data_IF_598376692303
#
_entry.id   IF_598376692303
#
_cell.length_a   1.000
_cell.length_b   1.000
_cell.length_c   1.000
_cell.angle_alpha   90.00
_cell.angle_beta   90.00
_cell.angle_gamma   90.00
#
_symmetry.space_group_name_H-M   'P 1'
#
loop_
_entity.id
_entity.type
_entity.pdbx_description
1 polymer ?
#
# COMPACT_ATOMS: atom_id res chain seq x y z
N UNK A 1 1.20 7.50 -51.76
CA UNK A 1 1.36 8.24 -50.49
C UNK A 1 0.66 7.44 -49.47
N UNK A 2 -1.35 7.29 -50.27
CA UNK A 2 -1.70 6.54 -49.09
C UNK A 2 -1.29 4.57 -48.44
N UNK A 3 -0.61 3.73 -49.74
CA UNK A 3 0.43 3.11 -49.26
C UNK A 3 1.01 2.77 -48.15
N UNK A 4 1.63 4.31 -47.82
CA UNK A 4 2.61 4.26 -47.10
C UNK A 4 2.26 4.49 -45.54
N UNK A 5 0.91 5.55 -45.50
CA UNK A 5 0.30 5.42 -44.22
C UNK A 5 -0.58 4.32 -43.57
N UNK A 6 -0.96 3.34 -44.88
CA UNK A 6 -1.57 2.26 -44.78
C UNK A 6 -0.75 0.94 -43.81
N UNK A 7 0.34 0.43 -44.60
CA UNK A 7 1.42 0.21 -43.89
C UNK A 7 1.98 0.46 -42.45
N UNK A 8 2.07 2.15 -42.11
CA UNK A 8 2.65 2.57 -41.09
C UNK A 8 1.46 1.87 -39.61
N UNK A 9 0.22 2.02 -40.43
CA UNK A 9 -0.76 1.50 -39.59
C UNK A 9 -0.62 0.46 -39.00
N UNK A 10 -0.90 -0.22 -39.72
CA UNK A 10 -0.69 -1.98 -39.70
C UNK A 10 0.29 -2.48 -38.80
N UNK A 11 1.92 -2.22 -39.12
CA UNK A 11 2.74 -2.05 -38.17
C UNK A 11 2.66 -1.71 -37.25
N UNK A 12 2.44 -0.27 -36.80
CA UNK A 12 2.29 -0.04 -35.68
C UNK A 12 1.08 -0.66 -34.98
N UNK A 13 0.11 -1.02 -34.93
CA UNK A 13 -1.12 -1.88 -34.68
C UNK A 13 -0.53 -2.98 -33.89
N UNK A 14 0.65 -3.68 -34.99
CA UNK A 14 1.14 -4.90 -34.51
C UNK A 14 1.88 -5.02 -33.71
N UNK A 15 2.55 -3.51 -33.55
CA UNK A 15 3.64 -3.68 -32.50
C UNK A 15 3.20 -3.15 -31.19
N UNK A 16 2.30 -2.43 -31.42
CA UNK A 16 1.80 -2.08 -30.16
C UNK A 16 0.49 -3.34 -28.95
N UNK A 17 -0.03 -4.23 -30.39
CA UNK A 17 -0.65 -5.22 -29.97
C UNK A 17 0.67 -6.82 -28.98
N UNK A 18 1.55 -6.51 -29.98
CA UNK A 18 2.49 -7.75 -29.12
C UNK A 18 3.32 -6.89 -27.99
N UNK A 19 3.76 -5.53 -27.93
CA UNK A 19 4.03 -4.95 -26.55
C UNK A 19 3.04 -5.38 -25.40
N UNK A 20 1.95 -5.09 -25.80
CA UNK A 20 1.09 -5.24 -24.49
C UNK A 20 0.98 -7.13 -24.63
N UNK A 21 1.18 -7.83 -24.87
CA UNK A 21 1.31 -9.33 -24.74
C UNK A 21 2.63 -9.65 -23.80
N UNK A 22 3.48 -9.50 -24.59
CA UNK A 22 5.20 -9.75 -24.15
C UNK A 22 5.55 -8.77 -23.11
N UNK A 23 5.06 -7.59 -22.84
CA UNK A 23 5.25 -6.77 -21.55
C UNK A 23 3.84 -6.55 -20.77
N UNK A 24 2.87 -7.82 -21.24
CA UNK A 24 1.99 -8.20 -19.91
C UNK A 24 2.84 -8.11 -18.32
N UNK A 25 2.67 -7.29 -17.78
CA UNK A 25 3.99 -7.42 -16.45
C UNK A 25 2.78 -8.34 -15.32
N UNK A 26 3.13 -9.40 -15.11
CA UNK A 26 2.83 -10.32 -14.28
C UNK A 26 1.95 -9.55 -13.08
N UNK A 27 0.46 -9.61 -13.12
CA UNK A 27 -0.48 -9.08 -11.94
C UNK A 27 0.30 -9.12 -10.89
N UNK A 28 0.61 -7.98 -10.00
CA UNK A 28 1.47 -8.11 -8.62
C UNK A 28 0.56 -9.18 -7.98
N UNK A 29 1.17 -10.56 -7.73
CA UNK A 29 0.88 -11.81 -6.61
C UNK A 29 0.42 -11.13 -5.53
N UNK A 30 -1.13 -10.34 -4.94
CA UNK A 30 -1.07 -9.72 -3.47
C UNK A 30 -1.25 -11.34 -3.09
N UNK A 31 0.39 -11.15 -2.17
CA UNK A 31 0.47 -11.89 -1.39
C UNK A 31 -0.77 -11.62 0.13
N UNK A 32 -1.38 -12.68 0.42
CA UNK A 32 -2.83 -12.54 1.14
C UNK A 32 -2.42 -11.79 2.60
N UNK A 33 -1.36 -11.57 2.99
CA UNK A 33 -0.42 -10.79 4.02
C UNK A 33 0.20 -9.41 3.85
N UNK A 34 -0.38 -8.92 2.38
CA UNK A 34 0.16 -7.76 2.24
C UNK A 34 -0.82 -6.69 3.16
N UNK A 35 -0.33 -5.47 3.86
CA UNK A 35 -1.40 -4.65 4.55
C UNK A 35 -1.76 -3.72 3.05
N UNK A 36 -3.35 -3.19 3.03
CA UNK A 36 -3.78 -2.96 1.93
C UNK A 36 -3.67 -1.29 2.47
N UNK A 37 -3.14 -0.36 1.41
CA UNK A 37 -2.33 1.05 1.84
C UNK A 37 -3.59 1.64 2.89
N UNK A 38 -4.79 1.66 2.87
CA UNK A 38 -5.92 1.93 3.29
C UNK A 38 -5.64 1.52 4.73
N UNK A 39 -5.21 0.45 5.35
CA UNK A 39 -4.91 0.02 6.59
C UNK A 39 -3.72 0.76 7.05
N UNK A 40 -2.73 1.40 6.66
CA UNK A 40 -1.67 2.26 7.42
C UNK A 40 -2.13 3.16 8.11
N UNK A 41 -0.90 3.25 8.81
CA UNK A 41 -1.80 4.44 9.85
C UNK A 41 -1.38 5.97 9.44
N UNK A 42 -0.32 5.73 7.85
CA UNK A 42 0.28 6.77 7.13
C UNK A 42 -0.26 7.01 5.98
N UNK A 43 -0.02 7.89 5.51
CA UNK A 43 -0.19 8.33 3.81
C UNK A 43 0.98 8.21 2.79
N UNK A 44 1.79 9.04 4.12
CA UNK A 44 3.50 9.17 3.41
C UNK A 44 4.18 8.97 4.30
N UNK A 45 5.87 8.73 4.18
CA UNK A 45 6.94 8.54 5.03
C UNK A 45 7.69 9.22 4.25
N UNK A 46 8.58 9.81 5.12
CA UNK A 46 9.83 10.40 4.22
C UNK A 46 10.78 10.62 5.31
N UNK A 47 12.51 10.59 4.92
CA UNK A 47 13.40 10.50 5.72
C UNK A 47 13.76 12.30 4.87
N UNK A 48 14.58 12.64 6.01
CA UNK A 48 14.87 14.01 6.52
C UNK A 48 16.28 14.45 6.72
N UNK A 49 17.54 14.47 6.13
CA UNK A 49 18.76 14.69 6.42
C UNK A 49 19.31 15.60 6.80
N UNK A 50 20.19 15.47 8.14
CA UNK A 50 20.62 16.50 8.72
C UNK A 50 20.78 17.66 8.20
N UNK A 51 21.48 17.68 7.01
CA UNK A 51 22.18 18.59 5.70
C UNK A 51 21.31 19.01 4.56
N UNK A 52 20.28 18.60 4.28
CA UNK A 52 19.31 19.19 3.55
C UNK A 52 18.24 18.80 4.31
N UNK A 53 17.45 20.27 3.97
CA UNK A 53 15.96 20.79 4.72
C UNK A 53 14.93 19.67 4.09
N UNK A 54 15.03 18.66 2.65
CA UNK A 54 14.35 18.16 1.77
C UNK A 54 14.08 16.68 2.23
N UNK A 55 13.00 16.34 2.19
CA UNK A 55 12.36 15.09 2.74
C UNK A 55 12.24 14.04 1.30
N UNK A 56 13.18 12.93 1.73
CA UNK A 56 12.91 11.84 0.66
C UNK A 56 11.64 10.92 0.74
N UNK A 57 10.78 10.59 0.09
CA UNK A 57 9.53 9.95 -0.59
C UNK A 57 10.23 8.41 0.07
N UNK A 58 9.51 7.83 1.19
CA UNK A 58 10.02 6.67 1.43
C UNK A 58 9.14 5.60 1.31
N UNK A 59 7.54 5.30 0.70
CA UNK A 59 6.34 5.18 1.43
C UNK A 59 7.13 3.91 0.18
N UNK A 60 6.85 4.25 -1.19
CA UNK A 60 7.07 3.06 -1.68
C UNK A 60 8.11 1.84 -1.63
N UNK A 61 9.02 2.13 -0.48
CA UNK A 61 9.81 0.97 -0.35
C UNK A 61 9.36 0.60 1.41
N UNK A 62 8.71 1.19 1.82
CA UNK A 62 8.54 0.89 3.78
C UNK A 62 6.98 -0.33 3.01
N UNK A 63 6.13 0.12 2.49
CA UNK A 63 4.56 -0.39 2.29
C UNK A 63 4.47 -1.80 1.71
N UNK A 64 5.58 -2.21 0.85
CA UNK A 64 5.39 -3.46 0.74
C UNK A 64 6.16 -4.38 1.15
N UNK A 65 6.56 -3.88 2.30
CA UNK A 65 7.35 -4.89 3.18
C UNK A 65 6.83 -5.19 4.61
N UNK A 66 5.68 -4.10 4.71
CA UNK A 66 4.87 -4.31 6.25
C UNK A 66 3.52 -5.23 6.01
N UNK A 67 3.49 -6.22 7.34
CA UNK A 67 2.63 -6.63 7.17
C UNK A 67 2.13 -6.72 8.44
N UNK A 68 0.69 -7.00 8.88
CA UNK A 68 0.00 -7.33 10.01
C UNK A 68 0.99 -7.88 11.57
N UNK A 69 0.64 -7.09 12.62
CA UNK A 69 1.52 -7.24 13.99
C UNK A 69 2.73 -6.86 14.13
N UNK A 70 3.28 -6.53 13.11
CA UNK A 70 4.74 -5.52 13.02
C UNK A 70 4.68 -4.10 13.50
N UNK A 71 5.96 -3.86 14.71
CA UNK A 71 6.14 -2.80 15.00
C UNK A 71 7.00 -2.10 14.25
N UNK A 72 6.78 -1.34 13.58
CA UNK A 72 7.68 0.02 12.58
C UNK A 72 8.38 1.03 13.38
N UNK A 73 9.59 0.56 13.50
CA UNK A 73 10.47 1.69 14.61
C UNK A 73 11.80 2.40 13.64
N UNK A 74 12.16 3.20 14.04
CA UNK A 74 13.07 4.14 12.90
C UNK A 74 14.36 3.41 12.98
N UNK A 75 14.59 2.39 13.50
CA UNK A 75 15.65 1.82 13.12
C UNK A 75 15.45 0.65 12.00
N UNK A 76 13.94 -0.46 12.03
CA UNK A 76 13.72 -0.68 10.96
C UNK A 76 13.87 -0.11 9.70
N UNK A 77 13.17 1.23 9.91
CA UNK A 77 13.29 2.18 8.55
C UNK A 77 14.60 2.24 8.05
N UNK A 78 15.38 2.79 8.92
CA UNK A 78 17.16 2.86 8.57
C UNK A 78 17.16 1.64 8.30
N UNK A 79 16.95 0.61 8.34
CA UNK A 79 17.54 -1.16 7.86
C UNK A 79 16.60 -0.88 6.46
N UNK A 80 15.48 -1.00 6.21
CA UNK A 80 14.48 -1.19 5.29
C UNK A 80 15.30 -0.04 2.96
N UNK A 81 15.62 1.26 4.12
CA UNK A 81 15.65 1.88 3.30
C UNK A 81 17.03 2.23 3.36
N UNK A 82 17.75 2.25 3.81
CA UNK A 82 19.57 2.54 4.53
C UNK A 82 19.73 3.77 4.53
N UNK A 83 18.58 4.56 4.73
CA UNK A 83 18.84 6.04 4.99
C UNK A 83 19.32 6.05 6.67
N UNK A 84 20.32 6.55 6.88
CA UNK A 84 21.19 6.93 7.56
C UNK A 84 22.36 7.91 7.60
N UNK A 85 22.73 9.53 8.39
CA UNK A 85 21.44 9.77 9.63
C UNK A 85 20.28 10.26 9.22
N UNK A 86 19.43 9.92 10.24
CA UNK A 86 17.99 10.73 9.41
C UNK A 86 16.76 11.06 10.33
N UNK A 87 16.05 12.08 10.09
CA UNK A 87 14.91 11.73 11.01
C UNK A 87 14.03 11.15 10.44
N UNK A 88 12.73 10.56 10.95
CA UNK A 88 12.18 10.01 10.22
C UNK A 88 10.62 10.85 10.48
N UNK A 89 9.87 11.13 9.44
CA UNK A 89 8.31 11.55 9.55
C UNK A 89 7.59 10.86 8.64
N UNK A 90 5.87 11.10 8.85
CA UNK A 90 5.40 10.62 8.56
C UNK A 90 3.55 11.58 8.42
N UNK A 91 3.23 11.69 7.04
CA UNK A 91 1.74 11.87 7.41
C UNK A 91 0.95 10.84 7.62
N UNK A 92 -0.05 11.46 8.95
CA UNK A 92 -0.77 10.41 9.43
C UNK A 92 -2.34 10.48 9.05
N UNK A 93 -2.64 9.22 8.40
CA UNK A 93 -3.79 9.08 7.86
C UNK A 93 -5.42 9.73 7.96
N UNK A 94 -5.35 9.72 9.10
CA UNK A 94 -6.80 10.18 9.94
C UNK A 94 -6.36 11.47 10.16
N UNK A 95 -5.47 12.36 10.77
CA UNK A 95 -5.20 14.04 10.75
C UNK A 95 -4.94 14.50 9.77
N UNK A 96 -4.03 13.93 8.52
CA UNK A 96 -3.60 14.29 7.51
C UNK A 96 -2.32 15.41 8.19
N UNK A 97 -1.67 15.30 9.31
CA UNK A 97 -0.81 16.17 9.92
C UNK A 97 0.78 15.27 9.74
N UNK A 98 1.46 16.44 9.19
CA UNK A 98 3.23 15.84 9.31
C UNK A 98 3.14 15.68 10.83
N UNK A 99 3.44 14.50 11.20
CA UNK A 99 4.34 14.30 12.45
C UNK A 99 5.56 13.31 12.42
N UNK A 100 6.60 13.81 13.52
CA UNK A 100 7.37 13.06 14.02
C UNK A 100 7.82 11.82 13.93
N UNK A 101 8.53 10.42 13.78
CA UNK A 101 8.32 9.24 13.82
C UNK A 101 8.48 8.73 15.32
N UNK A 102 7.45 8.07 16.04
CA UNK A 102 7.99 7.99 17.42
C UNK A 102 8.51 6.91 17.43
N UNK A 103 9.70 6.96 18.66
CA UNK A 103 10.97 6.27 18.92
C UNK A 103 10.52 4.99 19.41
N UNK A 104 9.26 4.66 20.13
CA UNK A 104 8.42 3.02 20.07
C UNK A 104 7.31 2.79 19.31
N UNK A 105 8.01 3.29 18.12
CA UNK A 105 7.39 2.94 16.68
C UNK A 105 6.09 2.67 16.63
N UNK A 106 5.47 1.96 15.57
CA UNK A 106 3.55 2.06 15.47
C UNK A 106 3.78 0.68 14.75
N UNK A 107 2.59 0.25 15.51
CA UNK A 107 2.08 -1.24 15.53
C UNK A 107 0.58 -0.92 14.63
N UNK A 108 1.22 -2.11 13.40
CA UNK A 108 0.53 -1.93 12.20
C UNK A 108 -0.47 -3.14 12.91
N UNK A 109 -1.68 -2.76 12.77
CA UNK A 109 -2.65 -3.63 13.25
C UNK A 109 -4.11 -3.98 12.75
N UNK A 110 -4.90 -5.15 12.29
CA UNK A 110 -5.74 -5.41 11.66
C UNK A 110 -7.03 -5.35 12.24
N UNK A 111 -6.88 -4.07 12.26
CA UNK A 111 -8.75 -3.04 12.89
C UNK A 111 -10.07 -2.56 11.87
N UNK A 112 -9.23 -3.72 10.60
CA UNK A 112 -10.71 -4.03 9.58
C UNK A 112 -11.48 -4.99 10.07
N UNK A 113 -11.01 -5.95 10.84
CA UNK A 113 -11.46 -7.53 11.04
C UNK A 113 -12.80 -7.33 11.93
N UNK A 114 -13.50 -5.97 12.79
CA UNK A 114 -14.19 -6.27 13.33
C UNK A 114 -16.08 -5.71 12.86
N UNK A 115 -15.83 -5.62 11.51
CA UNK A 115 -17.16 -5.05 10.45
C UNK A 115 -17.75 -6.12 9.56
N UNK A 116 -17.54 -7.16 9.86
CA UNK A 116 -18.11 -8.15 9.09
C UNK A 116 -18.49 -9.75 9.99
N UNK A 117 -18.37 -9.43 11.52
CA UNK A 117 -18.61 -10.68 11.61
C UNK A 117 -20.34 -10.25 12.45
N UNK A 118 -20.63 -9.14 12.34
CA UNK A 118 -22.16 -8.89 13.08
C UNK A 118 -23.28 -8.65 12.11
N UNK A 119 -23.26 -9.45 11.03
CA UNK A 119 -24.73 -10.07 9.75
C UNK A 119 -24.82 -11.26 9.77
N UNK A 120 -24.25 -12.34 10.69
CA UNK A 120 -24.66 -13.55 10.68
C UNK A 120 -25.29 -13.97 11.51
N UNK A 121 -25.16 -13.29 12.75
CA UNK A 121 -26.03 -14.00 14.00
C UNK A 121 -27.67 -13.39 13.96
N UNK A 122 -28.42 -13.40 13.09
CA UNK A 122 -30.06 -12.95 13.75
C UNK A 122 -30.70 -14.06 13.00
N UNK A 123 -30.53 -15.14 12.54
CA UNK A 123 -31.90 -16.17 12.39
C UNK A 123 -31.95 -16.91 13.86
N UNK A 124 -32.32 -16.44 15.00
CA UNK A 124 -32.80 -16.91 16.12
C UNK A 124 -34.10 -17.63 16.13
N UNK A 125 -34.38 -18.99 16.13
CA UNK A 125 -35.87 -19.72 16.91
C UNK A 125 -36.18 -18.77 17.12
N UNK A 126 -37.33 -19.15 17.21
CA UNK A 126 -38.10 -19.35 18.73
C UNK A 126 -39.47 -19.91 17.95
N UNK A 127 -40.32 -20.93 18.65
CA UNK A 127 -40.85 -22.10 18.49
C UNK A 127 -42.36 -21.12 19.26
N UNK A 128 -43.67 -21.02 19.11
CA UNK A 128 -44.73 -20.88 20.64
C UNK A 128 -46.23 -21.37 19.30
N UNK A 129 -46.65 -22.35 19.71
CA UNK A 129 -47.15 -22.99 20.55
C UNK A 129 -48.73 -22.54 20.65
N UNK A 130 -49.69 -23.19 20.52
CA UNK A 130 -51.10 -23.90 20.25
C UNK A 130 -52.29 -23.02 21.35
N UNK A 131 -53.39 -22.59 21.23
CA UNK A 131 -54.66 -22.43 21.66
C UNK A 131 -55.30 -22.15 20.71
#
# INVERSE_FOLDING_TARGET
MLFVAWLYETVFNCCRRVDRFLFKQPEPKIDENTVPVSNLPWMWIGAVFPNSETSIDCTHMVDPTITYGMTVTTDWLENVTGYTPVTWKYLDAKSLEEKEFPSSGIVIDDTESEHYEKSSISSSTNPDHTE
#
